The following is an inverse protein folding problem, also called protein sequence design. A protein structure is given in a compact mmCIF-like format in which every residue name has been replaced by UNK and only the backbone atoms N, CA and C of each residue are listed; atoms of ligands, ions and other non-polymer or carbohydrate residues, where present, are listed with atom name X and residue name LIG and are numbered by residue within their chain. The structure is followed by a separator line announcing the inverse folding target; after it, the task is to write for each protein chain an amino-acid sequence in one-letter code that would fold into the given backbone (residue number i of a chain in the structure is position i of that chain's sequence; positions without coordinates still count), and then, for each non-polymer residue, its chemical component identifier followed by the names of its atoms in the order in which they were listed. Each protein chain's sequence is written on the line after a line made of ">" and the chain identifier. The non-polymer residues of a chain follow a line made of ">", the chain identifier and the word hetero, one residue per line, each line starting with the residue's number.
data_IF_266502637796
#
_entry.id   IF_266502637796
#
_cell.length_a   1.000
_cell.length_b   1.000
_cell.length_c   1.000
_cell.angle_alpha   90.00
_cell.angle_beta   90.00
_cell.angle_gamma   90.00
#
_symmetry.space_group_name_H-M   'P 1'
#
loop_
_entity.id
_entity.type
_entity.pdbx_description
1 polymer ?
#
# COMPACT_ATOMS: atom_id res chain seq x y z
N UNK A 1 -3.89 6.29 6.27
CA UNK A 1 -5.35 7.03 6.30
C UNK A 1 -6.18 6.60 4.84
N UNK A 2 -5.66 6.53 3.70
CA UNK A 2 -6.51 6.21 2.20
C UNK A 2 -7.12 4.80 2.21
N UNK A 3 -6.06 3.86 2.84
CA UNK A 3 -6.55 2.26 2.85
C UNK A 3 -7.82 2.47 3.84
N UNK A 4 -7.78 2.89 4.90
CA UNK A 4 -8.58 2.72 6.29
C UNK A 4 -10.30 3.28 5.71
N UNK A 5 -10.31 4.43 4.40
CA UNK A 5 -11.21 5.17 4.11
C UNK A 5 -12.54 4.33 2.97
N UNK A 6 -11.05 3.66 2.19
CA UNK A 6 -11.62 2.59 0.83
C UNK A 6 -12.20 1.43 1.60
N UNK A 7 -11.80 1.17 2.19
CA UNK A 7 -12.46 -0.13 3.15
C UNK A 7 -13.89 -0.47 2.70
N UNK A 8 -14.65 0.15 2.71
CA UNK A 8 -16.14 -0.39 2.35
C UNK A 8 -16.79 0.30 0.73
N UNK A 9 -15.32 0.67 0.15
CA UNK A 9 -16.02 1.13 -1.63
C UNK A 9 -15.53 -1.02 -2.54
N UNK A 10 -16.57 -0.71 -3.30
CA UNK A 10 -16.74 -1.94 -3.46
C UNK A 10 -15.69 -2.01 -4.80
N UNK A 11 -15.73 -0.86 -5.16
CA UNK A 11 -15.40 -0.54 -6.94
C UNK A 11 -13.88 -0.16 -6.82
N UNK A 12 -12.73 -0.21 -5.46
CA UNK A 12 -11.73 -0.08 -5.40
C UNK A 12 -11.17 -1.11 -4.73
N UNK A 13 -9.93 -2.03 -5.40
CA UNK A 13 -8.98 -3.37 -4.55
C UNK A 13 -7.86 -2.55 -4.60
N UNK A 14 -7.59 -2.76 -3.42
CA UNK A 14 -6.06 -2.22 -2.58
C UNK A 14 -5.32 -3.99 -2.71
N UNK A 15 -4.65 -4.10 -3.89
CA UNK A 15 -3.70 -5.11 -4.11
C UNK A 15 -2.29 -5.25 -3.29
N UNK A 16 -1.43 -4.21 -3.08
CA UNK A 16 -0.58 -3.75 -2.11
C UNK A 16 -0.25 -2.20 -1.64
N UNK A 17 0.69 -2.30 -0.69
CA UNK A 17 1.09 -1.04 -0.09
C UNK A 17 3.01 -1.45 0.07
N UNK A 18 3.74 -0.66 -0.04
CA UNK A 18 5.10 -0.26 0.09
C UNK A 18 5.46 0.27 0.69
N UNK A 19 6.28 0.01 2.14
CA UNK A 19 7.06 0.80 2.90
C UNK A 19 8.83 0.54 3.10
N UNK A 20 9.45 0.78 3.84
CA UNK A 20 11.15 0.69 4.13
C UNK A 20 10.52 -0.12 5.70
N UNK A 21 10.16 -0.34 6.03
CA UNK A 21 9.71 -1.07 7.48
C UNK A 21 8.83 -2.32 7.11
N UNK A 22 8.73 -3.15 7.80
CA UNK A 22 8.52 -4.76 7.88
C UNK A 22 7.07 -4.78 7.93
N UNK A 23 6.59 -5.91 7.33
CA UNK A 23 4.85 -6.18 7.57
C UNK A 23 4.50 -6.15 8.74
N UNK A 24 4.84 -6.66 9.48
CA UNK A 24 4.33 -6.94 11.07
C UNK A 24 4.47 -5.42 11.93
N UNK A 25 5.29 -4.61 11.45
CA UNK A 25 5.19 -2.86 11.74
C UNK A 25 4.23 -2.27 11.10
N UNK A 26 4.09 -2.53 9.89
CA UNK A 26 2.88 -1.94 8.75
C UNK A 26 1.66 -2.42 9.31
N UNK A 27 1.40 -3.56 10.00
CA UNK A 27 -0.02 -4.40 10.37
C UNK A 27 -0.19 -4.09 11.46
N UNK A 28 0.67 -3.28 12.62
CA UNK A 28 0.58 -2.83 13.72
C UNK A 28 -0.29 -1.43 13.30
N UNK A 29 0.85 -0.50 12.65
CA UNK A 29 0.46 0.60 12.81
C UNK A 29 -1.09 1.05 11.85
N UNK A 30 -1.27 -0.34 11.08
CA UNK A 30 -2.49 -0.10 10.71
C UNK A 30 -3.81 -0.41 11.66
N UNK A 31 -3.50 -0.97 12.46
CA UNK A 31 -4.23 -1.35 13.40
C UNK A 31 -4.56 -0.25 14.62
N UNK A 32 -3.47 0.33 14.91
CA UNK A 32 -3.49 1.24 16.13
C UNK A 32 -3.59 2.74 15.22
N UNK A 33 -4.03 3.86 15.22
CA UNK A 33 -3.73 4.91 15.06
C UNK A 33 -4.33 6.07 16.30
N UNK A 34 -3.76 6.84 17.22
CA UNK A 34 -3.47 7.71 17.90
C UNK A 34 -4.54 8.41 17.95
N UNK A 35 -5.25 8.91 16.32
CA UNK A 35 -6.10 10.04 16.45
C UNK A 35 -7.56 9.32 15.87
N UNK A 36 -7.92 8.39 14.86
CA UNK A 36 -8.81 7.70 14.17
C UNK A 36 -9.22 6.17 15.27
N UNK A 37 -8.46 6.09 16.29
CA UNK A 37 -8.50 4.58 16.78
C UNK A 37 -8.27 3.62 16.26
N UNK A 38 -8.30 2.87 17.01
CA UNK A 38 -8.58 0.95 16.43
C UNK A 38 -9.20 0.81 15.39
N UNK A 39 -8.35 -0.36 14.20
CA UNK A 39 -8.79 -0.23 13.04
C UNK A 39 -9.30 -2.12 13.53
N UNK A 40 -10.41 -2.92 13.87
CA UNK A 40 -10.65 -4.42 14.39
C UNK A 40 -10.18 -5.17 13.03
N UNK A 41 -9.82 -6.37 13.31
CA UNK A 41 -9.86 -7.73 12.52
C UNK A 41 -9.05 -7.62 11.69
N UNK A 42 -7.59 -6.81 12.18
CA UNK A 42 -5.93 -6.60 11.68
C UNK A 42 -5.20 -7.55 11.48
N UNK A 43 -5.40 -8.56 10.65
CA UNK A 43 -4.51 -9.88 10.78
C UNK A 43 -3.02 -9.46 9.94
N UNK A 44 -1.83 -10.24 10.44
CA UNK A 44 -0.90 -10.29 9.32
C UNK A 44 -0.86 -12.30 8.86
N UNK A 45 -0.53 -12.61 7.19
CA UNK A 45 -0.07 -13.50 7.32
C UNK A 45 1.58 -13.84 6.05
N UNK A 46 2.30 -14.03 6.87
CA UNK A 46 3.41 -13.53 6.32
C UNK A 46 3.82 -12.69 5.84
N UNK A 47 3.31 -11.84 4.74
CA UNK A 47 3.42 -10.40 3.83
C UNK A 47 2.75 -10.08 3.54
N UNK A 48 1.40 -10.71 3.63
CA UNK A 48 0.20 -9.96 3.55
C UNK A 48 -0.62 -9.63 4.65
N UNK A 49 -1.08 -8.55 5.02
CA UNK A 49 -1.64 -7.95 5.90
C UNK A 49 -3.75 -8.12 5.84
N UNK A 50 -4.20 -8.64 6.31
CA UNK A 50 -5.42 -9.36 6.20
C UNK A 50 -6.58 -7.70 7.22
N UNK A 51 -7.44 -7.55 6.35
CA UNK A 51 -8.16 -6.76 6.89
C UNK A 51 -9.85 -7.38 7.00
N UNK A 52 -10.60 -7.92 7.55
CA UNK A 52 -12.00 -8.51 7.55
C UNK A 52 -11.72 -9.37 5.96
N UNK A 53 -11.89 -9.49 4.86
CA UNK A 53 -12.25 -10.24 3.53
C UNK A 53 -11.22 -9.51 2.94
N UNK A 54 -10.37 -8.20 2.85
CA UNK A 54 -9.36 -7.79 2.14
C UNK A 54 -7.66 -8.07 2.34
N UNK A 55 -7.33 -8.30 1.36
CA UNK A 55 -5.89 -8.84 1.29
C UNK A 55 -5.36 -7.72 1.12
N UNK A 56 -4.16 -7.75 1.70
CA UNK A 56 -3.26 -6.53 0.58
C UNK A 56 -1.78 -7.25 1.37
N UNK A 57 -1.20 -7.13 -0.11
CA UNK A 57 0.32 -7.73 -0.20
C UNK A 57 1.02 -6.10 0.47
N UNK A 58 2.47 -6.68 1.68
CA UNK A 58 2.92 -5.62 2.08
C UNK A 58 4.52 -5.94 1.35
N UNK A 59 5.36 -4.66 0.83
CA UNK A 59 6.20 -4.67 0.11
C UNK A 59 7.50 -3.97 0.66
N UNK A 60 9.01 -4.30 0.14
CA UNK A 60 9.63 -3.96 1.29
C UNK A 60 11.00 -2.77 0.39
N UNK A 61 10.82 -2.12 -0.70
CA UNK A 61 11.50 -2.08 -1.74
C UNK A 61 11.48 -0.04 -1.90
N UNK A 62 12.47 0.15 -1.33
CA UNK A 62 13.26 1.77 -1.11
C UNK A 62 13.21 2.18 -2.85
N UNK A 63 13.30 1.77 -3.77
CA UNK A 63 13.37 2.20 -5.23
C UNK A 63 12.06 2.45 -6.15
N UNK A 64 11.20 3.32 -6.03
CA UNK A 64 9.89 2.52 -6.60
C UNK A 64 9.73 1.82 -8.24
N UNK A 65 10.87 1.95 -8.87
CA UNK A 65 11.19 1.33 -9.88
C UNK A 65 11.94 -0.17 -10.23
N UNK A 66 11.48 -0.14 -8.99
CA UNK A 66 11.90 -1.96 -8.72
C UNK A 66 10.65 -2.36 -8.13
N UNK A 67 9.48 -2.03 -7.88
CA UNK A 67 8.35 -2.55 -7.65
C UNK A 67 7.68 -3.05 -8.44
N UNK A 68 6.59 -4.47 -7.76
CA UNK A 68 6.76 -5.40 -8.99
C UNK A 68 5.01 -4.63 -9.62
N UNK A 69 4.37 -3.38 -9.56
CA UNK A 69 3.30 -3.17 -10.11
C UNK A 69 2.67 -4.19 -11.45
N UNK A 70 3.44 -4.29 -12.56
CA UNK A 70 3.29 -4.87 -13.47
C UNK A 70 2.52 -6.39 -13.44
N UNK A 71 3.69 -6.85 -12.38
CA UNK A 71 3.23 -8.54 -11.84
C UNK A 71 2.05 -8.64 -11.01
N UNK A 72 1.61 -7.41 -10.29
CA UNK A 72 0.43 -7.25 -9.40
C UNK A 72 -0.46 -6.72 -10.01
N UNK A 73 -0.33 -6.33 -10.75
CA UNK A 73 -1.35 -5.62 -11.84
C UNK A 73 -1.94 -4.31 -11.71
N UNK A 74 -1.05 -3.47 -11.04
CA UNK A 74 -1.78 -2.06 -10.45
C UNK A 74 -1.95 -1.25 -11.89
N UNK A 75 -3.13 -0.50 -11.46
CA UNK A 75 -3.52 0.69 -12.59
C UNK A 75 -3.03 1.95 -12.36
N UNK A 76 -3.29 1.95 -10.58
CA UNK A 76 -3.06 2.93 -9.99
C UNK A 76 -2.61 3.22 -8.93
N UNK A 77 -1.30 3.88 -8.62
CA UNK A 77 -0.23 4.00 -7.44
C UNK A 77 -1.05 5.46 -6.87
N UNK A 78 -0.99 5.31 -5.25
CA UNK A 78 -0.91 6.34 -4.68
C UNK A 78 0.17 7.17 -3.72
N UNK A 79 0.94 7.76 -4.67
CA UNK A 79 2.41 7.83 -3.57
C UNK A 79 2.46 9.01 -2.55
N UNK A 80 2.02 8.49 -1.54
CA UNK A 80 1.85 9.01 -0.68
C UNK A 80 3.34 9.34 0.65
N UNK A 81 4.39 8.57 0.01
CA UNK A 81 5.85 8.86 0.70
C UNK A 81 6.57 10.57 0.62
N UNK A 82 6.18 11.35 0.18
CA UNK A 82 6.13 12.68 0.39
C UNK A 82 7.68 12.92 0.09
N UNK A 83 8.55 11.90 -0.57
CA UNK A 83 9.40 11.71 -1.45
C UNK A 83 9.86 11.97 -2.61
N UNK A 84 8.76 11.86 -3.35
CA UNK A 84 9.19 11.58 -4.88
C UNK A 84 7.86 12.13 -5.83
N UNK A 85 7.98 13.30 -5.20
CA UNK A 85 6.98 14.84 -5.11
C UNK A 85 7.16 15.10 -6.51
N UNK A 86 7.71 15.01 -7.45
CA UNK A 86 8.22 15.55 -8.77
C UNK A 86 7.28 14.62 -9.77
N UNK A 87 7.62 15.16 -11.04
CA UNK A 87 7.73 13.97 -12.13
C UNK A 87 8.44 13.35 -12.60
N UNK A 88 9.25 13.07 -12.11
CA UNK A 88 10.67 12.54 -12.58
C UNK A 88 10.89 11.20 -11.54
N UNK A 89 10.25 11.92 -10.58
CA UNK A 89 10.28 10.77 -9.21
C UNK A 89 8.82 9.69 -9.07
N UNK A 90 7.99 10.39 -9.55
CA UNK A 90 6.82 9.82 -8.99
C UNK A 90 6.53 8.53 -10.60
N UNK A 91 7.35 9.24 -11.78
CA UNK A 91 7.39 8.37 -13.22
C UNK A 91 8.02 7.36 -12.84
N UNK A 92 9.03 6.58 -11.90
CA UNK A 92 9.61 5.73 -11.51
C UNK A 92 7.96 4.66 -11.54
N UNK A 93 7.23 4.80 -11.08
CA UNK A 93 6.11 3.48 -10.68
C UNK A 93 5.77 3.52 -12.29
N UNK A 94 5.54 3.99 -13.01
CA UNK A 94 4.92 3.83 -14.34
C UNK A 94 6.17 3.05 -15.00
N UNK A 95 7.52 3.42 -14.49
CA UNK A 95 8.55 2.22 -15.08
C UNK A 95 8.07 1.13 -14.73
N UNK A 96 8.16 1.15 -13.51
CA UNK A 96 7.53 -0.35 -12.69
C UNK A 96 6.25 -1.18 -13.07
N UNK A 97 5.52 -0.44 -14.02
CA UNK A 97 4.63 -1.08 -14.97
C UNK A 97 2.69 -0.80 -14.33
N UNK A 98 3.21 0.81 -13.16
CA UNK A 98 1.65 1.02 -13.12
C UNK A 98 1.09 2.25 -14.12
N UNK A 99 -0.14 1.92 -14.53
CA UNK A 99 -1.08 2.98 -15.14
C UNK A 99 -0.87 4.11 -15.04
N UNK A 100 -0.99 4.46 -13.81
CA UNK A 100 -1.38 5.99 -13.19
C UNK A 100 -0.23 5.90 -12.09
N UNK A 101 -0.24 7.58 -11.55
CA UNK A 101 0.53 7.49 -10.19
C UNK A 101 -0.25 8.92 -10.00
#
# INVERSE_FOLDING_TARGET
>A
NVFRAGLKDKEIDFVAVNDITDAKTLAHLLKYDSVHGKLPEVKLEDDTILVGERRLKALGERDPSNLPWKDLEVEIVIESTGIFRDRKGASKHLTAGAKKV
#
